data_IF_377575277076
#
_entry.id   IF_377575277076
#
_cell.length_a   1.000
_cell.length_b   1.000
_cell.length_c   1.000
_cell.angle_alpha   90.00
_cell.angle_beta   90.00
_cell.angle_gamma   90.00
#
_symmetry.space_group_name_H-M   'P 1'
#
loop_
_entity.id
_entity.type
_entity.pdbx_description
1 polymer ?
#
# COMPACT_ATOMS: atom_id res chain seq x y z
N UNK A 1 -0.77 -7.50 32.75
CA UNK A 1 0.51 -7.22 32.66
C UNK A 1 1.08 -5.80 32.62
N UNK A 2 2.17 -5.54 33.50
CA UNK A 2 2.57 -4.38 33.27
C UNK A 2 3.38 -3.81 31.98
N UNK A 3 3.07 -2.90 31.03
CA UNK A 3 3.40 -3.16 29.76
C UNK A 3 4.28 -2.26 29.77
N UNK A 4 5.94 -3.11 29.58
CA UNK A 4 7.31 -2.63 30.11
C UNK A 4 7.24 -1.89 28.84
N UNK A 5 8.08 -0.80 28.89
CA UNK A 5 8.23 0.41 27.97
C UNK A 5 9.19 0.38 27.51
N UNK A 6 8.79 0.27 26.22
CA UNK A 6 10.11 0.07 25.06
C UNK A 6 11.74 0.80 25.50
N UNK A 7 12.35 -0.28 25.03
CA UNK A 7 14.11 0.25 25.14
C UNK A 7 14.34 1.39 24.18
N UNK A 8 14.34 0.75 23.14
CA UNK A 8 14.43 1.34 21.87
C UNK A 8 13.19 1.04 20.20
N UNK A 9 13.29 2.05 20.59
CA UNK A 9 11.73 2.49 19.35
C UNK A 9 12.77 2.79 17.58
N UNK A 10 12.45 2.16 16.74
CA UNK A 10 12.75 2.09 15.67
C UNK A 10 11.47 2.83 14.20
N UNK A 11 11.93 3.98 13.61
CA UNK A 11 10.91 4.16 12.76
C UNK A 11 11.54 4.15 11.09
N UNK A 12 10.41 2.91 10.89
CA UNK A 12 11.78 2.13 9.63
C UNK A 12 10.99 2.71 8.31
N UNK A 13 10.75 4.26 8.18
CA UNK A 13 10.48 4.98 6.72
C UNK A 13 10.63 6.30 7.02
N UNK A 14 9.61 7.02 5.93
CA UNK A 14 10.08 8.68 6.05
C UNK A 14 8.99 9.54 6.84
N UNK A 15 8.47 8.73 7.68
CA UNK A 15 7.62 9.03 9.08
C UNK A 15 8.03 10.33 9.98
N UNK A 16 8.49 11.38 9.55
CA UNK A 16 8.84 12.71 10.09
C UNK A 16 7.94 12.73 11.59
N UNK A 17 6.72 12.82 11.66
CA UNK A 17 5.91 12.96 12.56
C UNK A 17 5.32 12.11 13.56
N UNK A 18 5.84 10.82 13.02
CA UNK A 18 5.58 9.27 13.57
C UNK A 18 6.83 9.43 14.83
N UNK A 19 7.85 10.27 14.01
CA UNK A 19 9.09 9.79 14.99
C UNK A 19 9.06 10.97 16.03
N UNK A 20 8.70 11.81 15.99
CA UNK A 20 8.06 13.13 16.74
C UNK A 20 7.15 12.86 17.86
N UNK A 21 6.07 12.04 17.61
CA UNK A 21 5.13 11.81 18.25
C UNK A 21 5.76 10.44 19.07
N UNK A 22 6.21 9.26 18.51
CA UNK A 22 7.07 8.66 19.53
C UNK A 22 8.17 8.75 20.83
N UNK A 23 8.63 9.98 20.06
CA UNK A 23 9.91 10.81 21.26
C UNK A 23 9.11 11.86 22.47
N UNK A 24 7.92 12.35 22.08
CA UNK A 24 7.09 12.59 22.76
C UNK A 24 6.13 11.29 23.73
N UNK A 25 5.48 10.51 23.58
CA UNK A 25 4.89 9.69 23.88
C UNK A 25 5.86 8.27 24.80
N UNK A 26 7.04 8.25 24.46
CA UNK A 26 7.75 7.67 24.67
C UNK A 26 9.05 8.39 25.75
N UNK A 27 8.73 8.96 26.11
CA UNK A 27 10.07 9.93 26.99
C UNK A 27 11.13 9.39 27.26
N UNK A 28 11.28 7.96 27.66
CA UNK A 28 12.28 7.10 28.52
C UNK A 28 12.79 6.01 27.31
N UNK A 29 12.55 6.14 26.22
CA UNK A 29 12.76 5.63 24.91
C UNK A 29 13.80 5.99 24.11
N UNK A 30 14.97 5.73 23.20
CA UNK A 30 15.77 5.99 22.25
C UNK A 30 14.94 5.77 20.90
N UNK A 31 14.62 6.50 20.93
CA UNK A 31 14.01 6.92 19.03
C UNK A 31 14.77 6.85 18.23
N UNK A 32 14.95 6.14 16.93
CA UNK A 32 15.77 5.70 15.86
C UNK A 32 14.63 5.96 14.64
N UNK A 33 15.53 6.93 13.88
CA UNK A 33 14.50 7.13 12.46
C UNK A 33 15.25 6.80 11.44
N UNK A 34 14.92 6.07 10.13
CA UNK A 34 15.55 5.79 9.61
C UNK A 34 15.89 6.20 8.13
N UNK A 35 14.61 7.26 7.55
CA UNK A 35 14.61 8.09 6.35
C UNK A 35 14.88 7.69 5.20
N UNK A 36 14.91 6.76 4.66
CA UNK A 36 15.16 5.49 3.84
C UNK A 36 15.42 6.71 1.95
N UNK A 37 14.46 7.42 1.99
CA UNK A 37 14.00 8.00 1.02
C UNK A 37 14.76 9.73 1.40
N UNK A 38 14.37 10.28 2.22
CA UNK A 38 14.23 11.97 2.88
C UNK A 38 15.74 12.07 3.07
N UNK A 39 16.46 10.74 3.60
CA UNK A 39 17.66 11.05 4.08
C UNK A 39 18.35 12.39 5.23
N UNK A 40 19.33 12.92 4.64
CA UNK A 40 19.99 13.79 5.04
C UNK A 40 18.88 15.15 5.25
N UNK A 41 18.06 15.40 4.08
CA UNK A 41 16.84 16.28 4.71
C UNK A 41 16.01 16.00 5.74
N UNK A 42 15.95 14.99 5.79
CA UNK A 42 15.31 13.94 7.21
C UNK A 42 15.47 14.59 8.09
N UNK A 43 17.29 14.16 8.19
CA UNK A 43 17.47 14.20 9.71
C UNK A 43 17.99 15.65 10.14
N UNK A 44 18.15 16.69 8.85
CA UNK A 44 18.46 17.87 9.45
C UNK A 44 16.69 18.37 10.22
N UNK A 45 15.89 17.91 9.29
CA UNK A 45 14.23 18.39 9.82
C UNK A 45 14.04 17.86 11.35
N UNK A 46 13.98 16.64 11.43
CA UNK A 46 14.16 16.21 12.70
C UNK A 46 14.68 16.60 13.73
N UNK A 47 15.99 16.95 13.58
CA UNK A 47 16.81 17.71 14.59
C UNK A 47 16.19 19.06 14.59
N UNK A 48 16.08 19.74 13.85
CA UNK A 48 15.25 20.92 14.25
C UNK A 48 14.37 21.12 15.10
N UNK A 49 13.03 20.16 14.71
CA UNK A 49 12.14 19.86 15.35
C UNK A 49 12.26 19.36 16.89
N UNK A 50 13.21 18.26 16.67
CA UNK A 50 13.84 17.47 17.80
C UNK A 50 14.57 18.98 18.91
N UNK A 51 15.12 19.88 18.53
CA UNK A 51 15.51 20.96 19.05
C UNK A 51 14.62 21.43 19.88
N UNK A 52 13.43 22.10 19.23
CA UNK A 52 12.17 23.01 19.28
C UNK A 52 11.39 22.20 20.32
N UNK A 53 11.57 21.20 20.38
CA UNK A 53 10.58 20.58 21.58
C UNK A 53 11.51 20.16 22.62
N UNK A 54 12.72 20.25 22.96
CA UNK A 54 13.36 20.21 23.96
C UNK A 54 14.16 18.58 24.23
N UNK A 55 14.21 17.77 22.75
CA UNK A 55 14.56 16.53 22.87
C UNK A 55 15.97 16.74 23.33
N UNK A 56 16.54 15.42 23.88
CA UNK A 56 17.87 15.72 23.36
C UNK A 56 18.71 14.90 22.60
N UNK A 57 19.87 15.17 21.88
CA UNK A 57 20.40 13.58 20.67
C UNK A 57 20.38 12.69 21.39
N UNK A 58 20.21 11.93 22.71
CA UNK A 58 20.46 10.72 22.72
C UNK A 58 18.81 10.39 22.91
N UNK A 59 17.51 10.83 23.05
CA UNK A 59 16.49 10.70 22.98
C UNK A 59 15.68 10.39 21.29
N UNK A 60 16.34 10.81 20.30
CA UNK A 60 15.77 11.05 18.96
C UNK A 60 17.41 11.21 17.86
N UNK A 61 17.60 9.91 17.24
CA UNK A 61 18.23 9.80 16.18
C UNK A 61 17.99 8.81 15.00
N UNK A 62 18.91 9.85 14.05
CA UNK A 62 18.45 9.23 12.72
C UNK A 62 19.76 8.79 12.28
N UNK A 63 20.03 7.40 11.64
CA UNK A 63 20.59 6.21 12.16
C UNK A 63 20.41 5.61 10.01
N UNK A 64 21.22 5.57 9.74
CA UNK A 64 21.36 4.29 8.33
C UNK A 64 21.11 2.73 8.35
N UNK A 65 20.23 2.31 7.98
CA UNK A 65 20.05 0.61 8.07
C UNK A 65 21.09 0.36 8.18
N UNK A 66 22.07 0.16 7.18
CA UNK A 66 23.41 -0.33 7.62
C UNK A 66 24.14 0.09 8.98
N UNK A 67 24.02 1.00 9.63
CA UNK A 67 24.68 1.51 10.33
C UNK A 67 23.88 0.35 12.05
N UNK A 68 23.05 0.78 11.50
CA UNK A 68 22.15 0.04 12.74
C UNK A 68 22.68 -1.48 12.81
N UNK A 69 22.52 -2.32 11.56
CA UNK A 69 22.63 -3.89 11.70
C UNK A 69 24.01 -3.52 11.56
N UNK A 70 25.05 -2.96 12.03
CA UNK A 70 26.41 -3.46 12.53
C UNK A 70 26.56 -2.87 13.72
N UNK A 71 25.81 -1.62 14.39
CA UNK A 71 26.00 -1.14 15.67
C UNK A 71 25.20 -2.20 16.50
N UNK A 72 24.51 -3.19 16.09
CA UNK A 72 23.34 -4.23 16.98
C UNK A 72 24.17 -5.47 17.56
N UNK A 73 25.92 -5.18 17.01
CA UNK A 73 26.25 -6.71 17.61
C UNK A 73 26.49 -6.29 18.92
N UNK A 74 26.34 -5.52 20.27
CA UNK A 74 26.89 -5.24 21.37
C UNK A 74 25.66 -4.60 21.94
N UNK A 75 24.19 -5.40 22.46
CA UNK A 75 23.43 -5.52 23.56
C UNK A 75 22.01 -4.65 23.37
N UNK A 76 21.74 -3.51 22.19
CA UNK A 76 20.12 -3.19 22.61
C UNK A 76 19.13 -3.36 21.42
N UNK A 77 18.48 -4.36 21.72
CA UNK A 77 17.55 -5.17 20.64
C UNK A 77 16.27 -4.21 20.78
N UNK A 78 15.79 -4.00 19.35
CA UNK A 78 14.44 -3.32 19.40
C UNK A 78 13.24 -3.67 20.00
N UNK A 79 12.61 -3.23 20.64
CA UNK A 79 11.21 -3.53 21.36
C UNK A 79 10.12 -3.09 20.53
N UNK A 80 10.34 -1.91 19.50
CA UNK A 80 9.21 -1.50 19.22
C UNK A 80 9.69 -1.28 17.49
N UNK A 81 8.81 -2.01 16.44
CA UNK A 81 9.78 -0.96 15.37
C UNK A 81 8.03 -0.83 14.64
N UNK A 82 8.62 0.44 14.02
CA UNK A 82 6.85 0.98 13.43
C UNK A 82 7.07 1.76 12.25
N UNK A 83 6.23 2.16 11.77
CA UNK A 83 5.84 3.08 10.56
C UNK A 83 4.26 3.27 10.30
N UNK A 84 4.25 4.53 9.27
CA UNK A 84 3.22 4.31 8.56
C UNK A 84 3.44 3.21 7.06
N UNK A 85 3.98 3.16 6.92
CA UNK A 85 4.39 2.65 6.09
C UNK A 85 4.57 3.95 4.30
N UNK A 86 5.41 5.09 5.10
CA UNK A 86 5.79 6.27 4.53
C UNK A 86 6.75 5.88 3.49
N UNK A 87 6.93 6.08 2.00
CA UNK A 87 8.14 6.59 1.26
C UNK A 87 8.38 8.03 0.62
N UNK A 88 9.54 8.56 0.86
CA UNK A 88 8.78 9.96 0.46
C UNK A 88 9.99 9.74 -1.27
N UNK A 89 8.99 10.09 -2.43
CA UNK A 89 9.30 9.46 -4.11
C UNK A 89 8.34 8.43 -4.11
N UNK A 90 7.90 8.10 -3.52
CA UNK A 90 6.62 6.82 -3.63
C UNK A 90 5.05 7.46 -4.13
N UNK A 91 4.75 8.21 -4.30
CA UNK A 91 3.77 9.26 -4.39
C UNK A 91 3.12 8.70 -5.92
N UNK A 92 3.78 8.08 -6.74
CA UNK A 92 3.34 7.68 -7.82
C UNK A 92 3.70 6.36 -7.99
N UNK A 93 3.32 5.33 -6.98
CA UNK A 93 3.79 3.89 -7.26
C UNK A 93 2.83 3.24 -6.75
N UNK A 94 2.87 2.07 -6.87
CA UNK A 94 0.94 1.24 -6.84
C UNK A 94 1.51 0.93 -5.22
N UNK A 95 0.11 0.84 -4.67
CA UNK A 95 -0.16 1.09 -3.13
C UNK A 95 0.56 0.03 -2.06
N UNK A 96 0.86 -1.36 -3.16
CA UNK A 96 1.88 -2.51 -2.37
C UNK A 96 3.12 -2.38 -2.39
N UNK A 97 3.82 -1.46 -3.19
CA UNK A 97 4.71 -0.72 -3.12
C UNK A 97 5.82 -0.19 -1.33
N UNK A 98 4.67 0.07 -0.84
CA UNK A 98 4.66 0.23 0.91
C UNK A 98 5.03 -1.32 1.55
N UNK A 99 4.94 -1.88 0.55
CA UNK A 99 5.14 -3.75 1.56
C UNK A 99 6.66 -3.60 1.95
N UNK A 100 7.57 -2.19 1.23
CA UNK A 100 8.93 -2.45 1.73
C UNK A 100 9.12 -2.22 3.22
N UNK A 101 7.71 -1.90 3.89
CA UNK A 101 8.00 -1.81 5.52
C UNK A 101 8.44 -3.55 5.43
N UNK A 102 7.70 -3.89 5.08
CA UNK A 102 7.49 -5.92 5.56
C UNK A 102 9.33 -6.31 5.29
N UNK A 103 9.42 -5.81 4.58
CA UNK A 103 11.20 -6.19 3.58
C UNK A 103 11.67 -5.51 4.98
N UNK A 104 11.93 -4.00 5.38
CA UNK A 104 12.62 -3.19 5.98
C UNK A 104 12.82 -4.45 7.16
N UNK A 105 11.31 -4.98 7.78
CA UNK A 105 11.35 -5.22 8.79
C UNK A 105 11.68 -6.66 9.32
N UNK A 106 12.31 -7.53 7.52
CA UNK A 106 12.60 -8.57 7.86
C UNK A 106 14.42 -8.68 8.14
N UNK A 107 14.61 -7.84 7.45
CA UNK A 107 16.26 -7.38 7.24
C UNK A 107 16.76 -6.81 9.20
N UNK A 108 15.77 -6.50 9.70
CA UNK A 108 15.94 -6.37 10.76
C UNK A 108 15.68 -7.72 11.99
N UNK A 109 15.21 -8.61 11.33
CA UNK A 109 14.60 -9.94 12.34
C UNK A 109 15.50 -10.48 13.38
N UNK A 110 16.98 -10.04 12.98
CA UNK A 110 17.89 -10.70 13.59
C UNK A 110 18.30 -9.91 14.92
N UNK A 111 17.86 -8.57 15.35
CA UNK A 111 17.91 -7.53 15.84
C UNK A 111 16.88 -7.00 16.98
N UNK A 112 15.73 -7.82 16.38
CA UNK A 112 14.71 -7.55 17.39
C UNK A 112 15.00 -8.07 18.32
N UNK A 113 14.07 -7.96 19.80
CA UNK A 113 13.71 -8.48 20.98
C UNK A 113 12.63 -9.13 21.00
N UNK A 114 12.83 -10.91 21.94
CA UNK A 114 11.67 -11.34 22.48
C UNK A 114 10.97 -10.60 22.35
N UNK A 115 9.61 -10.76 21.79
CA UNK A 115 8.23 -9.90 21.94
C UNK A 115 8.65 -8.18 21.46
N UNK A 116 9.22 -8.17 20.48
CA UNK A 116 8.77 -6.92 20.35
C UNK A 116 7.57 -6.84 19.06
N UNK A 117 7.21 -5.08 19.34
CA UNK A 117 6.01 -5.22 19.12
C UNK A 117 5.89 -4.16 17.48
N UNK A 118 5.42 -4.90 16.60
CA UNK A 118 5.21 -4.21 14.82
C UNK A 118 4.08 -3.81 14.55
N UNK A 119 4.27 -2.33 14.21
CA UNK A 119 3.39 -1.68 13.90
C UNK A 119 3.32 -1.52 13.16
N UNK A 120 2.41 -1.17 11.39
CA UNK A 120 1.66 -1.94 11.59
C UNK A 120 1.76 -3.20 11.72
N UNK A 121 0.74 -4.65 12.04
CA UNK A 121 1.53 -5.56 12.68
C UNK A 121 0.67 -6.75 11.48
N UNK A 122 0.36 -6.16 10.18
CA UNK A 122 -0.20 -6.68 9.45
C UNK A 122 -0.86 -5.65 7.79
N UNK A 123 -0.79 -5.64 6.90
CA UNK A 123 -0.99 -5.55 5.37
C UNK A 123 -2.16 -6.29 5.28
N UNK A 124 -3.45 -5.33 4.92
CA UNK A 124 -4.91 -6.69 4.25
C UNK A 124 -4.67 -5.38 2.71
N UNK A 125 -4.73 -6.91 1.62
CA UNK A 125 -4.90 -6.71 0.21
C UNK A 125 -6.41 -6.59 0.38
N UNK A 126 -6.49 -5.04 -0.16
CA UNK A 126 -8.26 -4.97 -0.07
C UNK A 126 -8.58 -4.79 -1.76
N UNK A 127 -9.85 -5.28 -2.39
CA UNK A 127 -10.39 -4.79 -3.53
C UNK A 127 -11.47 -4.35 -3.58
N UNK A 128 -12.47 -3.66 -4.63
CA UNK A 128 -13.74 -3.58 -4.93
C UNK A 128 -13.62 -3.31 -6.47
N UNK A 129 -14.84 -3.89 -7.14
CA UNK A 129 -15.35 -3.30 -8.65
C UNK A 129 -16.03 -2.53 -8.49
N UNK A 130 -15.58 -1.63 -8.88
CA UNK A 130 -16.14 0.16 -9.35
C UNK A 130 -16.48 0.33 -11.00
N UNK A 131 -17.33 1.22 -10.92
CA UNK A 131 -17.60 1.87 -12.13
C UNK A 131 -16.88 2.96 -12.12
N UNK A 132 -15.87 4.06 -13.36
CA UNK A 132 -15.01 4.45 -13.25
C UNK A 132 -15.05 4.75 -14.90
N UNK A 133 -16.43 5.43 -15.49
CA UNK A 133 -16.82 5.70 -17.10
C UNK A 133 -15.48 6.42 -17.28
N UNK A 134 -15.12 7.76 -16.51
CA UNK A 134 -14.21 8.87 -17.35
C UNK A 134 -13.00 8.57 -17.37
N UNK A 135 -12.50 7.56 -16.15
CA UNK A 135 -11.36 7.25 -16.40
C UNK A 135 -10.91 6.21 -17.29
N UNK A 136 -12.10 5.08 -17.27
CA UNK A 136 -11.84 3.99 -18.51
C UNK A 136 -11.62 4.52 -19.74
N UNK A 137 -12.61 5.76 -20.13
CA UNK A 137 -12.88 6.62 -21.23
C UNK A 137 -11.39 7.43 -21.51
N UNK A 138 -10.76 7.65 -20.67
CA UNK A 138 -9.06 8.72 -20.82
C UNK A 138 -8.13 7.58 -21.00
N UNK A 139 -7.88 6.71 -20.87
CA UNK A 139 -7.47 5.29 -21.18
C UNK A 139 -7.99 4.90 -22.21
N UNK A 140 -8.57 4.49 -22.82
CA UNK A 140 -8.83 3.50 -24.47
C UNK A 140 -7.71 3.91 -25.04
N UNK A 141 -7.52 2.79 -25.77
CA UNK A 141 -6.66 2.76 -26.64
C UNK A 141 -7.15 4.05 -28.11
N UNK A 142 -5.85 4.95 -28.29
CA UNK A 142 -5.82 5.76 -29.43
C UNK A 142 -5.37 4.71 -30.91
N UNK A 143 -5.96 5.16 -31.80
CA UNK A 143 -5.40 4.59 -32.77
C UNK A 143 -5.26 5.81 -34.09
N UNK A 144 -6.58 6.23 -34.85
CA UNK A 144 -6.41 7.40 -35.88
C UNK A 144 -7.09 8.30 -34.86
N UNK A 145 -6.58 9.88 -34.96
CA UNK A 145 -7.27 10.83 -34.18
C UNK A 145 -6.54 11.87 -34.97
N UNK A 146 -7.53 13.31 -35.95
CA UNK A 146 -7.62 13.91 -36.51
C UNK A 146 -6.71 13.29 -37.93
N UNK A 147 -6.71 11.92 -38.17
CA UNK A 147 -6.01 11.36 -39.68
C UNK A 147 -4.78 10.77 -38.93
N UNK A 148 -4.22 10.95 -37.93
CA UNK A 148 -2.84 10.78 -37.46
C UNK A 148 -2.55 9.64 -36.13
N UNK A 149 -1.84 8.77 -37.06
CA UNK A 149 -1.79 7.71 -35.85
C UNK A 149 -1.22 7.47 -34.62
N UNK A 150 -1.88 7.51 -33.50
CA UNK A 150 -1.98 7.78 -32.05
C UNK A 150 -1.27 6.61 -31.20
N UNK A 151 -0.99 5.18 -31.45
CA UNK A 151 -1.22 3.87 -31.23
C UNK A 151 -0.18 3.59 -30.68
N UNK A 152 1.05 4.85 -30.78
CA UNK A 152 2.60 4.60 -30.12
C UNK A 152 2.56 4.62 -28.66
N UNK A 153 1.02 5.57 -28.44
CA UNK A 153 1.20 6.20 -27.11
C UNK A 153 0.39 5.12 -26.08
N UNK A 154 -0.14 4.18 -26.62
CA UNK A 154 -1.19 3.42 -25.69
C UNK A 154 0.17 2.78 -24.79
N UNK A 155 1.12 2.05 -24.89
CA UNK A 155 2.13 1.43 -24.38
C UNK A 155 2.45 2.52 -22.82
N UNK A 156 2.68 3.65 -23.21
CA UNK A 156 3.34 4.23 -22.73
C UNK A 156 1.75 5.31 -21.26
N UNK A 157 0.73 5.41 -21.97
CA UNK A 157 -0.04 5.75 -21.22
C UNK A 157 -0.85 4.40 -20.06
N UNK A 158 -0.12 3.32 -20.33
CA UNK A 158 -1.08 2.07 -20.03
C UNK A 158 -2.53 2.18 -20.69
N UNK A 159 -2.93 1.98 -21.92
CA UNK A 159 -4.43 1.95 -22.11
C UNK A 159 -4.62 0.56 -21.70
N UNK A 160 -6.03 0.55 -22.04
CA UNK A 160 -7.04 -0.04 -21.76
C UNK A 160 -7.88 0.17 -23.30
N UNK A 161 -8.65 -1.28 -23.74
CA UNK A 161 -9.90 -0.95 -24.49
C UNK A 161 -9.33 -0.62 -25.96
N UNK A 162 -9.59 -2.19 -26.66
CA UNK A 162 -9.38 -2.02 -28.06
C UNK A 162 -7.86 -2.65 -27.97
N UNK A 163 -7.17 -3.21 -27.33
CA UNK A 163 -5.67 -3.68 -26.93
C UNK A 163 -5.34 -4.67 -27.90
N UNK A 164 -4.62 -4.80 -29.10
CA UNK A 164 -3.87 -6.01 -29.71
C UNK A 164 -4.28 -7.20 -29.05
N UNK A 165 -4.66 -8.61 -29.89
CA UNK A 165 -4.70 -9.66 -29.34
C UNK A 165 -3.14 -10.09 -28.40
N UNK A 166 -3.76 -10.82 -26.98
CA UNK A 166 -2.04 -11.33 -26.05
C UNK A 166 -1.71 -10.10 -25.39
N UNK A 167 -2.34 -8.41 -25.69
CA UNK A 167 -1.94 -7.74 -25.04
C UNK A 167 -2.72 -7.71 -23.32
N UNK A 168 -1.85 -7.66 -22.43
CA UNK A 168 -2.81 -7.10 -21.23
C UNK A 168 -2.17 -5.46 -20.35
N UNK A 169 -3.04 -4.94 -20.30
CA UNK A 169 -3.12 -3.36 -19.88
C UNK A 169 -2.88 -3.50 -18.43
N UNK A 170 -1.83 -2.49 -17.97
CA UNK A 170 -1.33 -2.75 -16.47
C UNK A 170 -2.05 -1.97 -15.36
N UNK A 171 -1.76 -2.57 -14.32
CA UNK A 171 -2.44 -1.98 -13.40
C UNK A 171 -1.85 -0.41 -12.87
N UNK A 172 -2.70 0.50 -12.77
CA UNK A 172 -1.88 1.67 -12.47
C UNK A 172 -2.53 2.33 -11.35
N UNK A 173 -1.47 3.31 -10.71
CA UNK A 173 -1.87 4.05 -9.15
C UNK A 173 -2.60 5.14 -9.55
N UNK A 174 -4.01 5.47 -9.09
CA UNK A 174 -4.49 6.95 -9.24
C UNK A 174 -5.49 7.09 -7.67
N UNK A 175 -5.82 8.74 -7.64
CA UNK A 175 -6.46 8.99 -6.72
C UNK A 175 -7.98 9.08 -7.22
N UNK A 176 -8.55 7.95 -7.16
CA UNK A 176 -9.56 7.66 -7.69
C UNK A 176 -11.08 8.44 -7.47
N UNK A 177 -10.33 9.42 -6.49
CA UNK A 177 -11.70 10.66 -6.08
C UNK A 177 -11.33 11.81 -6.67
N UNK A 178 -10.46 11.74 -7.98
CA UNK A 178 -10.12 12.51 -8.40
C UNK A 178 -10.38 12.32 -10.28
N UNK A 179 -11.05 10.98 -10.32
CA UNK A 179 -10.77 10.55 -11.26
C UNK A 179 -12.50 10.51 -12.27
N UNK A 180 -12.79 11.51 -11.89
CA UNK A 180 -14.62 11.91 -12.55
C UNK A 180 -15.30 10.99 -11.99
N UNK A 181 -16.41 10.73 -12.30
CA UNK A 181 -17.21 9.76 -12.22
C UNK A 181 -16.69 8.81 -11.22
N UNK A 182 -17.13 8.13 -9.96
CA UNK A 182 -16.80 7.17 -9.61
C UNK A 182 -17.78 6.04 -8.63
N UNK A 183 -18.23 4.77 -8.94
CA UNK A 183 -18.89 4.41 -7.87
C UNK A 183 -18.89 2.64 -7.75
N UNK A 184 -18.64 2.81 -6.56
CA UNK A 184 -18.83 1.15 -5.81
C UNK A 184 -19.59 0.01 -6.54
N UNK A 185 -19.00 -1.23 -6.93
CA UNK A 185 -20.16 -2.04 -7.69
C UNK A 185 -20.61 -3.26 -6.91
N UNK A 186 -19.60 -3.55 -5.85
CA UNK A 186 -19.46 -4.38 -5.17
C UNK A 186 -19.07 -4.41 -3.65
N UNK A 187 -19.26 -5.12 -2.87
CA UNK A 187 -18.73 -5.05 -1.66
C UNK A 187 -17.26 -5.40 -1.54
N UNK A 188 -16.50 -5.29 -0.28
CA UNK A 188 -15.34 -4.64 -0.32
C UNK A 188 -14.66 -6.07 0.49
N UNK A 189 -13.78 -6.68 -0.53
CA UNK A 189 -13.36 -7.79 -0.51
C UNK A 189 -11.83 -8.00 -0.08
N UNK A 190 -11.39 -9.13 1.02
CA UNK A 190 -9.46 -9.08 1.18
C UNK A 190 -9.75 -10.00 0.88
N UNK A 191 -7.83 -9.53 -0.42
CA UNK A 191 -7.87 -11.04 -1.24
C UNK A 191 -6.68 -11.43 -0.39
N UNK A 192 -5.39 -10.82 0.55
CA UNK A 192 -4.48 -11.23 0.85
C UNK A 192 -4.27 -10.50 2.23
N UNK A 193 -3.83 -11.52 3.12
CA UNK A 193 -3.22 -10.44 4.22
C UNK A 193 -1.40 -11.15 3.89
N UNK A 194 -0.59 -10.30 4.72
CA UNK A 194 0.61 -9.61 4.84
C UNK A 194 0.77 -9.46 6.14
N UNK A 195 1.29 -10.91 6.83
CA UNK A 195 1.65 -10.81 8.04
C UNK A 195 3.01 -10.83 8.31
N UNK A 196 3.20 -8.91 9.57
CA UNK A 196 4.34 -8.60 9.53
C UNK A 196 5.28 -9.11 10.63
N UNK A 197 4.76 -9.87 11.43
CA UNK A 197 4.80 -10.59 12.74
C UNK A 197 6.06 -11.59 12.26
N UNK A 198 6.26 -11.98 11.10
CA UNK A 198 6.98 -13.08 10.37
C UNK A 198 7.99 -12.01 9.23
N UNK A 199 8.57 -13.16 9.00
CA UNK A 199 9.75 -12.54 7.75
C UNK A 199 8.75 -12.65 6.21
N UNK A 200 9.73 -11.66 5.49
CA UNK A 200 9.17 -11.68 4.41
C UNK A 200 8.94 -13.14 3.48
N UNK A 201 7.99 -13.18 2.83
CA UNK A 201 7.54 -14.84 1.71
C UNK A 201 6.80 -14.40 0.82
N UNK A 202 7.03 -15.08 -0.49
CA UNK A 202 5.91 -14.84 -1.49
C UNK A 202 4.90 -15.37 -0.89
N UNK A 203 3.49 -14.84 -1.43
CA UNK A 203 2.37 -15.02 -1.09
C UNK A 203 1.27 -14.89 -2.23
N UNK A 204 0.36 -15.70 -2.36
CA UNK A 204 -1.01 -15.52 -3.12
C UNK A 204 -1.97 -15.51 -2.34
N UNK A 205 -3.01 -15.47 -3.07
CA UNK A 205 -4.58 -14.98 -2.56
C UNK A 205 -5.43 -14.97 -3.77
N UNK A 206 -7.15 -15.51 -3.49
CA UNK A 206 -8.33 -15.55 -4.34
C UNK A 206 -9.63 -14.94 -3.53
N UNK A 207 -10.13 -13.80 -4.14
CA UNK A 207 -11.40 -13.90 -3.27
C UNK A 207 -12.07 -14.14 -4.55
N UNK A 208 -13.57 -14.34 -4.26
CA UNK A 208 -14.75 -14.04 -4.73
C UNK A 208 -15.43 -12.10 -4.79
N UNK A 209 -15.54 -11.47 -5.72
CA UNK A 209 -16.31 -9.93 -5.75
C UNK A 209 -17.50 -10.24 -6.38
N UNK A 210 -18.65 -10.30 -5.09
CA UNK A 210 -20.19 -10.23 -5.59
C UNK A 210 -20.44 -8.58 -5.80
N UNK A 211 -21.21 -8.46 -7.03
CA UNK A 211 -21.83 -7.39 -7.37
C UNK A 211 -23.49 -6.96 -6.59
N UNK A 212 -23.02 -6.02 -5.74
CA UNK A 212 -24.56 -5.59 -4.92
C UNK A 212 -25.25 -4.23 -5.86
N UNK A 213 -24.56 -3.59 -7.09
CA UNK A 213 -25.33 -3.33 -7.58
C UNK A 213 -25.39 -3.13 -9.32
N UNK A 214 -26.32 -2.74 -9.93
CA UNK A 214 -26.68 -2.74 -11.64
C UNK A 214 -25.63 -1.70 -12.07
N UNK A 215 -24.88 -2.05 -13.67
CA UNK A 215 -24.38 -0.51 -14.10
C UNK A 215 -23.29 -1.06 -14.83
N UNK A 216 -22.64 -0.87 -15.21
CA UNK A 216 -21.32 -1.33 -15.89
C UNK A 216 -19.99 -1.04 -15.23
N UNK A 217 -19.32 -2.21 -14.86
CA UNK A 217 -18.50 -2.44 -13.93
C UNK A 217 -16.82 -1.85 -14.97
N UNK A 218 -16.14 -0.67 -14.76
CA UNK A 218 -15.43 -0.84 -15.36
C UNK A 218 -13.58 -1.12 -15.08
N UNK A 219 -13.76 -1.67 -14.06
CA UNK A 219 -12.31 -2.37 -12.98
C UNK A 219 -12.49 -2.76 -11.99
N UNK A 220 -11.19 -2.88 -11.21
CA UNK A 220 -10.99 -3.31 -9.97
C UNK A 220 -10.02 -2.27 -9.08
N UNK A 221 -10.61 -1.83 -8.36
CA UNK A 221 -9.28 -1.31 -7.64
C UNK A 221 -9.15 -2.11 -6.13
N UNK A 222 -7.52 -1.54 -6.11
CA UNK A 222 -6.80 -2.27 -4.89
C UNK A 222 -6.15 -1.20 -4.54
N UNK A 223 -6.50 -2.05 -3.13
CA UNK A 223 -5.29 -0.37 -1.33
C UNK A 223 -4.74 -1.99 -0.79
N UNK A 224 -3.92 -1.61 0.61
CA UNK A 224 -3.52 -1.66 1.45
C UNK A 224 -4.54 -1.36 2.60
N UNK A 225 -5.11 -2.05 3.02
CA UNK A 225 -5.09 -1.40 4.66
C UNK A 225 -4.61 -1.97 5.38
N UNK A 226 -4.31 -0.76 6.52
CA UNK A 226 -2.62 -1.46 7.54
C UNK A 226 -3.45 -1.26 9.24
N UNK A 227 -3.18 -2.52 9.40
CA UNK A 227 -3.50 -2.83 10.54
C UNK A 227 -3.02 -2.46 11.57
N UNK A 228 -2.91 -1.63 12.85
CA UNK A 228 -2.24 -1.36 13.72
C UNK A 228 -1.47 -2.10 14.67
N UNK A 229 -2.19 -2.90 15.25
CA UNK A 229 -2.20 -3.72 16.38
C UNK A 229 -3.31 -5.38 16.15
N UNK A 230 -2.93 -6.20 17.54
CA UNK A 230 -2.32 -7.71 17.42
C UNK A 230 -4.08 -7.90 17.66
N UNK A 231 -4.87 -6.64 18.03
CA UNK A 231 -6.01 -6.69 18.78
C UNK A 231 -7.00 -6.68 17.28
N UNK A 232 -6.33 -6.14 16.31
CA UNK A 232 -7.25 -5.59 15.36
C UNK A 232 -7.88 -4.54 15.92
N UNK A 233 -7.89 -3.99 16.40
CA UNK A 233 -9.00 -2.80 17.24
C UNK A 233 -8.19 -1.19 16.39
N UNK A 234 -7.33 -0.80 15.85
CA UNK A 234 -7.53 0.21 14.55
C UNK A 234 -6.64 -0.61 13.57
N UNK A 235 -7.76 0.11 12.67
CA UNK A 235 -7.72 -0.41 11.08
C UNK A 235 -7.43 0.99 10.38
N UNK A 236 -6.34 1.34 9.11
CA UNK A 236 -6.26 2.44 8.56
C UNK A 236 -6.21 2.37 7.21
N UNK A 237 -7.27 2.56 6.64
CA UNK A 237 -8.00 2.21 5.21
C UNK A 237 -7.03 3.45 4.51
N UNK A 238 -6.71 2.72 3.42
CA UNK A 238 -6.14 3.43 2.04
C UNK A 238 -7.27 3.80 0.65
N UNK A 239 -8.16 3.33 0.81
CA UNK A 239 -9.30 2.96 -0.18
C UNK A 239 -10.02 4.03 -0.98
N UNK A 240 -10.30 4.08 -1.87
CA UNK A 240 -10.53 5.11 -3.15
C UNK A 240 -11.87 6.03 -2.13
N UNK A 241 -11.86 5.90 -0.97
CA UNK A 241 -13.21 6.74 -0.12
C UNK A 241 -12.00 8.03 0.19
N UNK A 242 -10.14 7.78 0.54
CA UNK A 242 -9.07 8.31 1.15
C UNK A 242 -8.45 9.35 -0.12
N UNK A 243 -8.25 10.32 0.41
CA UNK A 243 -7.46 11.43 -0.32
C UNK A 243 -6.17 11.35 -0.69
N UNK A 244 -5.46 11.39 0.30
CA UNK A 244 -4.14 11.28 0.52
C UNK A 244 -3.36 9.87 0.05
N UNK A 245 -4.25 9.02 -0.41
CA UNK A 245 -3.48 7.90 -0.68
C UNK A 245 -4.03 7.56 -2.31
N UNK A 246 -3.11 6.89 -2.79
CA UNK A 246 -3.74 6.34 -3.82
C UNK A 246 -4.02 5.15 -4.34
N UNK A 247 -4.50 4.69 -5.05
CA UNK A 247 -4.86 2.93 -5.10
C UNK A 247 -4.39 2.60 -6.68
N UNK A 248 -4.36 1.03 -6.47
CA UNK A 248 -4.16 1.12 -7.52
C UNK A 248 -5.32 -0.04 -8.25
N UNK A 249 -4.99 0.45 -10.29
CA UNK A 249 -6.59 0.49 -10.32
C UNK A 249 -6.01 -0.65 -11.84
N UNK A 250 -7.00 -1.65 -11.65
CA UNK A 250 -7.16 -2.56 -12.80
C UNK A 250 -8.23 -2.86 -13.94
N UNK A 251 -8.40 -1.45 -14.79
CA UNK A 251 -9.16 -1.11 -15.82
C UNK A 251 -9.51 -2.59 -16.42
N UNK A 252 -10.60 -2.92 -17.28
CA UNK A 252 -10.97 -4.13 -17.81
C UNK A 252 -10.86 -3.22 -19.61
N UNK A 253 -10.64 -4.50 -20.01
CA UNK A 253 -10.26 -4.67 -21.35
C UNK A 253 -11.69 -3.93 -21.98
N UNK A 254 -12.65 -4.42 -21.67
CA UNK A 254 -13.96 -4.23 -22.07
C UNK A 254 -14.56 -3.77 -21.06
N UNK A 255 -15.67 -2.56 -20.59
CA UNK A 255 -16.55 -2.77 -19.52
C UNK A 255 -17.48 -3.67 -19.69
N UNK A 256 -17.98 -4.35 -18.23
CA UNK A 256 -18.85 -5.51 -18.35
C UNK A 256 -20.20 -5.21 -17.73
N UNK A 257 -21.05 -5.44 -18.08
CA UNK A 257 -22.78 -5.33 -17.66
C UNK A 257 -22.39 -6.09 -16.07
N UNK A 258 -22.83 -5.89 -15.08
CA UNK A 258 -23.18 -6.56 -14.06
C UNK A 258 -24.26 -6.14 -13.30
N UNK A 259 -25.00 -7.15 -12.25
CA UNK A 259 -26.02 -7.31 -11.53
C UNK A 259 -26.20 -7.74 -10.27
N UNK A 260 -26.83 -7.26 -9.53
CA UNK A 260 -27.05 -8.23 -8.20
C UNK A 260 -27.69 -9.49 -8.85
N UNK A 261 -27.80 -10.53 -7.60
CA UNK A 261 -28.40 -11.81 -7.65
C UNK A 261 -29.65 -11.87 -7.88
N UNK A 262 -30.60 -11.06 -7.60
CA UNK A 262 -32.36 -10.18 -7.53
C UNK A 262 -32.13 -10.18 -9.15
N UNK A 263 -31.42 -9.84 -9.60
CA UNK A 263 -32.18 -9.50 -10.94
C UNK A 263 -32.33 -10.90 -12.01
N UNK A 264 -33.13 -11.11 -12.59
CA UNK A 264 -33.32 -11.81 -13.75
C UNK A 264 -32.71 -11.69 -14.96
N UNK A 265 -31.27 -10.86 -15.20
CA UNK A 265 -31.04 -10.34 -16.48
C UNK A 265 -29.67 -11.38 -17.10
N UNK A 266 -29.19 -11.56 -17.85
CA UNK A 266 -27.70 -11.78 -18.46
C UNK A 266 -26.98 -11.59 -18.05
N UNK A 267 -26.73 -10.79 -16.36
CA UNK A 267 -25.47 -9.58 -16.26
C UNK A 267 -24.49 -10.58 -15.49
N UNK A 268 -23.62 -10.55 -15.43
CA UNK A 268 -22.32 -11.17 -14.42
C UNK A 268 -22.94 -10.67 -13.31
N UNK A 269 -22.97 -11.65 -12.56
CA UNK A 269 -23.42 -11.76 -10.73
C UNK A 269 -22.26 -11.46 -10.23
N UNK A 270 -20.64 -11.82 -10.16
CA UNK A 270 -19.80 -12.17 -9.49
C UNK A 270 -18.17 -12.28 -10.10
N UNK A 271 -17.38 -11.53 -9.81
CA UNK A 271 -16.06 -11.95 -10.30
C UNK A 271 -14.58 -12.80 -9.49
N UNK A 272 -14.02 -13.98 -9.72
CA UNK A 272 -13.26 -13.95 -9.05
C UNK A 272 -11.84 -13.40 -9.31
N UNK A 273 -11.06 -12.77 -8.40
CA UNK A 273 -9.66 -11.85 -8.57
C UNK A 273 -8.85 -13.01 -7.72
N UNK A 274 -7.64 -12.87 -8.33
CA UNK A 274 -6.59 -13.73 -7.84
C UNK A 274 -5.42 -12.87 -7.92
N UNK A 275 -4.22 -12.92 -7.06
CA UNK A 275 -3.30 -11.67 -6.90
C UNK A 275 -2.07 -12.35 -6.46
N UNK A 276 -0.87 -12.55 -6.90
CA UNK A 276 0.16 -13.11 -6.36
C UNK A 276 1.65 -11.89 -6.24
N UNK A 277 2.20 -12.07 -4.88
CA UNK A 277 3.25 -11.29 -5.02
C UNK A 277 4.33 -12.06 -4.46
N UNK A 278 5.52 -10.81 -5.59
CA UNK A 278 6.99 -11.76 -5.65
C UNK A 278 7.84 -10.47 -4.42
N UNK A 279 8.25 -11.01 -3.30
CA UNK A 279 9.48 -10.17 -2.70
C UNK A 279 9.80 -9.71 -2.87
N UNK A 280 10.67 -10.53 -3.89
CA UNK A 280 12.01 -10.00 -4.89
C UNK A 280 12.10 -8.68 -5.68
N UNK A 281 10.67 -8.39 -6.52
CA UNK A 281 10.74 -7.35 -6.90
C UNK A 281 9.64 -6.40 -6.39
N UNK A 282 8.65 -7.02 -5.02
CA UNK A 282 8.00 -5.60 -5.06
C UNK A 282 6.73 -5.81 -5.37
N UNK A 283 6.72 -6.73 -6.71
CA UNK A 283 5.66 -6.59 -7.91
C UNK A 283 4.21 -7.53 -6.72
N UNK A 284 3.30 -7.28 -7.63
CA UNK A 284 1.88 -8.05 -7.21
C UNK A 284 1.49 -8.07 -8.86
N UNK A 285 1.36 -9.27 -9.34
CA UNK A 285 0.42 -9.81 -10.15
C UNK A 285 -1.05 -9.49 -9.83
N UNK A 286 -2.08 -9.64 -10.35
CA UNK A 286 -3.58 -9.33 -10.66
C UNK A 286 -4.25 -9.67 -11.68
N UNK A 287 -4.54 -11.39 -11.24
CA UNK A 287 -5.54 -11.75 -12.60
C UNK A 287 -7.39 -11.50 -12.17
N UNK A 288 -7.74 -11.81 -13.28
CA UNK A 288 -9.81 -11.87 -13.10
C UNK A 288 -10.37 -12.74 -13.86
N UNK A 289 -11.07 -13.26 -13.02
CA UNK A 289 -12.38 -13.78 -13.97
C UNK A 289 -13.86 -13.66 -13.59
N UNK A 290 -15.10 -13.47 -14.67
CA UNK A 290 -16.18 -12.67 -14.54
C UNK A 290 -17.03 -14.25 -14.53
N UNK A 291 -17.79 -14.24 -13.78
CA UNK A 291 -18.67 -15.88 -13.81
C UNK A 291 -20.17 -14.90 -13.58
#
# INVERSE_FOLDING_TARGET
MKQKTPSLCVVVDDSIFLAVALAHLAKGSHVLSLFPGLQEKGAQYLQAVAAANGYSKDHVEVQKMSELLTSQSSQEKIDLLVGEPFYYGNNSVLPWQNLRFWKDRSLLDSVLSEGAVIMPCKGLLKACAMSLPDLWQSHQCLQHVEGFDHSVVNSTLGACGGLPPGQENPTLPFSVWQCGESKKMSDIVTIMEFNFLKTISPCSGKAKVEFITHGKCHGFVLWIDWVMDTEESIVLSTGPEQRYWKQGVKLLKEPVAVGSHRSATTDCHSADIETSFDPSTGDLIVDYAFL
#
